data_IF_575364513035
#
_entry.id   IF_575364513035
#
_cell.length_a   1.000
_cell.length_b   1.000
_cell.length_c   1.000
_cell.angle_alpha   90.00
_cell.angle_beta   90.00
_cell.angle_gamma   90.00
#
_symmetry.space_group_name_H-M   'P 1'
#
loop_
_entity.id
_entity.type
_entity.pdbx_description
1 polymer ?
#
# COMPACT_ATOMS: atom_id res chain seq x y z
N UNK A 1 -19.59 44.70 5.50
CA UNK A 1 -19.03 43.59 6.62
C UNK A 1 -18.62 42.63 5.04
N UNK A 2 -17.68 42.48 5.05
CA UNK A 2 -16.86 41.75 3.53
C UNK A 2 -16.82 40.54 4.18
N UNK A 3 -17.77 39.83 3.67
CA UNK A 3 -17.56 37.91 3.72
C UNK A 3 -16.43 37.36 3.30
N UNK A 4 -15.22 37.09 4.43
CA UNK A 4 -14.45 36.61 4.04
C UNK A 4 -14.59 35.02 3.18
N UNK A 5 -14.59 35.35 1.86
CA UNK A 5 -14.64 34.08 1.29
C UNK A 5 -13.36 33.55 0.92
N UNK A 6 -13.45 32.32 2.11
CA UNK A 6 -12.55 30.99 2.21
C UNK A 6 -12.31 30.23 0.93
N UNK A 7 -11.48 30.86 -0.16
CA UNK A 7 -11.38 30.26 -1.33
C UNK A 7 -10.73 28.68 -1.22
N UNK A 8 -11.24 28.07 -1.83
CA UNK A 8 -10.61 26.28 -1.66
C UNK A 8 -9.18 26.10 -2.23
N UNK A 9 -8.70 27.33 -1.76
CA UNK A 9 -7.00 26.81 -2.18
C UNK A 9 -6.62 25.48 -1.73
N UNK A 10 -6.69 25.27 -0.36
CA UNK A 10 -6.49 23.81 0.34
C UNK A 10 -7.01 22.71 -0.48
N UNK A 11 -7.67 22.74 -1.06
CA UNK A 11 -8.48 21.86 -1.88
C UNK A 11 -8.10 21.06 -3.13
N UNK A 12 -7.53 22.18 -4.13
CA UNK A 12 -6.62 21.76 -5.58
C UNK A 12 -5.25 21.03 -5.07
N UNK A 13 -4.96 22.03 -3.54
CA UNK A 13 -3.22 21.70 -3.66
C UNK A 13 -3.44 20.55 -2.69
N UNK A 14 -4.18 19.86 -1.47
CA UNK A 14 -4.41 18.40 -1.33
C UNK A 14 -4.49 17.49 -2.53
N UNK A 15 -5.25 17.58 -3.29
CA UNK A 15 -5.99 16.57 -4.33
C UNK A 15 -4.60 16.80 -5.80
N UNK A 16 -4.00 17.37 -5.77
CA UNK A 16 -2.76 17.80 -6.57
C UNK A 16 -1.26 16.65 -5.59
N UNK A 17 -1.02 16.67 -4.76
CA UNK A 17 -0.28 16.20 -3.51
C UNK A 17 -0.79 14.77 -3.87
N UNK A 18 -1.63 14.36 -3.50
CA UNK A 18 -2.50 12.75 -3.33
C UNK A 18 -1.97 12.07 -4.18
N UNK A 19 -2.64 12.87 -6.10
CA UNK A 19 -2.14 12.29 -7.07
C UNK A 19 -0.47 11.79 -7.65
N UNK A 20 0.15 12.56 -7.21
CA UNK A 20 1.60 12.94 -7.01
C UNK A 20 2.15 11.92 -6.10
N UNK A 21 1.65 11.04 -5.53
CA UNK A 21 2.38 10.33 -4.65
C UNK A 21 1.36 9.01 -4.41
N UNK A 22 0.37 8.87 -5.13
CA UNK A 22 -0.13 7.53 -6.08
C UNK A 22 0.97 7.05 -7.26
N UNK A 23 0.82 7.96 -7.79
CA UNK A 23 2.03 8.39 -9.07
C UNK A 23 3.51 7.49 -9.22
N UNK A 24 3.70 8.15 -7.81
CA UNK A 24 5.48 7.57 -7.65
C UNK A 24 5.14 6.74 -6.61
N UNK A 25 4.12 5.97 -6.35
CA UNK A 25 3.95 4.77 -5.56
C UNK A 25 3.48 3.56 -7.03
N UNK A 26 2.71 3.75 -7.49
CA UNK A 26 2.73 3.22 -9.21
C UNK A 26 4.22 2.67 -9.64
N UNK A 27 5.04 4.06 -9.95
CA UNK A 27 6.25 3.43 -10.65
C UNK A 27 7.41 3.18 -9.87
N UNK A 28 7.40 3.37 -8.17
CA UNK A 28 7.93 2.22 -7.52
C UNK A 28 7.50 0.69 -7.48
N UNK A 29 6.51 0.54 -7.65
CA UNK A 29 5.88 -0.88 -7.91
C UNK A 29 6.09 -1.51 -9.26
N UNK A 30 6.31 -0.72 -10.27
CA UNK A 30 6.22 -1.24 -11.34
C UNK A 30 8.01 -1.51 -11.57
N UNK A 31 8.79 -0.56 -10.64
CA UNK A 31 10.13 -1.02 -11.02
C UNK A 31 10.50 -2.07 -9.49
N UNK A 32 9.94 -1.96 -8.71
CA UNK A 32 10.47 -3.74 -8.05
C UNK A 32 10.04 -4.44 -8.38
N UNK A 33 8.34 -4.30 -8.91
CA UNK A 33 8.14 -6.19 -8.98
C UNK A 33 7.52 -6.45 -10.39
N UNK A 34 7.84 -5.38 -11.54
CA UNK A 34 8.26 -5.95 -13.10
C UNK A 34 9.81 -6.31 -12.94
N UNK A 35 10.75 -5.22 -13.27
CA UNK A 35 11.78 -5.24 -13.48
C UNK A 35 12.59 -6.26 -12.45
N UNK A 36 12.77 -6.04 -11.40
CA UNK A 36 13.56 -6.19 -10.36
C UNK A 36 12.61 -8.33 -10.74
N UNK A 37 11.61 -8.96 -10.99
CA UNK A 37 11.09 -9.70 -11.16
C UNK A 37 11.31 -10.44 -12.76
N UNK A 38 11.66 -9.67 -13.73
CA UNK A 38 12.20 -10.14 -14.38
C UNK A 38 13.77 -10.32 -14.64
N UNK A 39 14.66 -9.67 -13.70
CA UNK A 39 15.87 -9.82 -13.53
C UNK A 39 16.14 -10.91 -12.92
N UNK A 40 14.98 -11.06 -11.94
CA UNK A 40 15.44 -12.77 -11.15
C UNK A 40 15.21 -13.92 -12.10
N UNK A 41 14.23 -14.01 -12.33
CA UNK A 41 13.89 -14.83 -13.58
C UNK A 41 15.22 -14.91 -14.76
N UNK A 42 15.53 -13.93 -15.15
CA UNK A 42 16.50 -14.56 -16.10
C UNK A 42 17.80 -15.12 -15.45
N UNK A 43 18.36 -14.53 -14.06
CA UNK A 43 19.45 -14.64 -13.51
C UNK A 43 19.06 -15.85 -13.06
N UNK A 44 18.08 -16.33 -12.47
CA UNK A 44 17.88 -18.18 -12.25
C UNK A 44 18.15 -18.95 -13.90
N UNK A 45 17.69 -18.08 -14.11
CA UNK A 45 17.38 -19.36 -16.10
C UNK A 45 19.17 -19.36 -16.55
N UNK A 46 19.82 -18.23 -16.10
CA UNK A 46 21.31 -18.61 -16.37
C UNK A 46 21.74 -19.26 -15.65
N UNK A 47 21.47 -18.97 -14.18
CA UNK A 47 22.09 -20.37 -13.18
C UNK A 47 21.98 -21.27 -13.42
N UNK A 48 20.54 -22.16 -13.55
CA UNK A 48 20.32 -23.06 -14.11
C UNK A 48 21.17 -23.84 -15.39
N UNK A 49 21.36 -23.25 -15.89
CA UNK A 49 21.98 -23.72 -17.13
C UNK A 49 23.64 -23.58 -16.71
N UNK A 50 24.04 -22.43 -15.84
CA UNK A 50 25.65 -22.88 -15.46
C UNK A 50 25.61 -24.23 -14.41
N UNK A 51 24.76 -24.28 -13.85
CA UNK A 51 25.00 -25.43 -13.01
C UNK A 51 24.69 -27.23 -13.73
N UNK A 52 23.94 -26.70 -14.79
CA UNK A 52 23.91 -28.17 -15.79
C UNK A 52 24.79 -28.36 -16.33
N UNK A 53 25.88 -27.00 -16.71
CA UNK A 53 27.53 -27.07 -17.58
C UNK A 53 28.52 -27.75 -16.76
N UNK A 54 28.44 -27.47 -15.48
CA UNK A 54 29.48 -27.53 -14.54
C UNK A 54 28.76 -29.10 -13.97
N UNK A 55 27.87 -29.91 -13.94
CA UNK A 55 27.26 -31.15 -13.85
C UNK A 55 27.98 -31.50 -14.79
N UNK A 56 27.66 -31.55 -15.90
CA UNK A 56 28.09 -31.77 -17.16
C UNK A 56 29.91 -32.05 -17.30
N UNK A 57 30.60 -31.07 -16.97
CA UNK A 57 31.27 -30.71 -17.02
C UNK A 57 32.60 -31.64 -15.97
N UNK A 58 31.84 -31.87 -15.08
CA UNK A 58 32.33 -32.77 -13.43
C UNK A 58 32.37 -34.18 -14.15
N UNK A 59 31.07 -34.72 -14.98
CA UNK A 59 30.98 -36.28 -15.40
C UNK A 59 32.20 -36.38 -16.39
N UNK A 60 32.30 -35.67 -17.69
CA UNK A 60 33.28 -35.31 -18.62
C UNK A 60 34.72 -35.71 -17.47
N UNK A 61 35.04 -34.79 -16.79
CA UNK A 61 36.45 -34.87 -16.33
C UNK A 61 36.66 -36.14 -15.05
N UNK A 62 35.70 -36.25 -14.44
CA UNK A 62 35.93 -37.74 -13.73
C UNK A 62 35.42 -38.71 -14.94
N UNK A 63 34.99 -39.01 -15.46
CA UNK A 63 34.54 -39.61 -16.74
C UNK A 63 36.34 -40.10 -17.56
N UNK A 64 36.82 -39.46 -17.60
CA UNK A 64 38.43 -39.20 -18.50
C UNK A 64 39.31 -40.13 -17.04
N UNK A 65 39.56 -39.60 -15.56
CA UNK A 65 40.20 -39.69 -15.04
C UNK A 65 40.04 -41.41 -14.36
N UNK A 66 38.50 -42.17 -14.41
CA UNK A 66 38.27 -43.59 -14.15
C UNK A 66 38.30 -44.10 -15.29
N UNK A 67 38.61 -43.72 -16.69
CA UNK A 67 38.68 -44.24 -17.42
C UNK A 67 39.97 -44.35 -17.98
N UNK A 68 40.68 -43.65 -17.92
CA UNK A 68 42.23 -43.77 -18.26
C UNK A 68 43.08 -45.38 -17.27
N UNK A 69 43.42 -45.86 -18.40
CA UNK A 69 43.85 -47.56 -18.11
C UNK A 69 45.18 -47.53 -17.29
N UNK A 70 45.58 -47.05 -16.29
CA UNK A 70 46.68 -46.73 -15.20
C UNK A 70 46.33 -47.43 -14.13
N UNK A 71 47.81 -48.62 -14.13
CA UNK A 71 48.34 -49.38 -12.78
C UNK A 71 47.49 -48.85 -11.50
N UNK A 72 45.71 -49.59 -11.52
CA UNK A 72 45.38 -49.44 -10.02
C UNK A 72 46.47 -49.54 -8.98
N UNK A 73 47.55 -50.18 -9.11
CA UNK A 73 48.86 -50.48 -7.99
C UNK A 73 50.20 -49.35 -8.39
N UNK A 74 49.68 -48.46 -8.63
CA UNK A 74 50.62 -46.92 -8.54
C UNK A 74 50.04 -45.70 -7.70
N UNK A 75 50.62 -45.64 -6.59
CA UNK A 75 49.97 -44.39 -5.72
C UNK A 75 50.22 -43.40 -7.16
N UNK A 76 48.69 -42.71 -6.59
CA UNK A 76 48.56 -41.43 -6.92
C UNK A 76 49.54 -40.40 -7.11
N UNK A 77 50.00 -39.62 -8.19
CA UNK A 77 50.66 -38.70 -8.74
C UNK A 77 50.29 -37.40 -7.67
N UNK A 78 51.41 -36.63 -7.31
CA UNK A 78 50.74 -35.12 -6.62
C UNK A 78 49.52 -34.45 -7.51
N UNK A 79 50.05 -34.55 -9.19
CA UNK A 79 49.23 -33.71 -10.53
C UNK A 79 48.39 -34.50 -10.48
N UNK A 80 47.65 -35.87 -10.01
CA UNK A 80 46.25 -36.43 -9.81
C UNK A 80 45.90 -36.09 -8.70
N UNK A 81 46.48 -36.36 -7.68
CA UNK A 81 45.81 -35.88 -6.31
C UNK A 81 44.82 -33.85 -6.41
N UNK A 82 46.13 -33.36 -7.42
CA UNK A 82 45.87 -31.93 -7.07
C UNK A 82 44.65 -31.59 -8.20
N UNK A 83 44.17 -32.91 -9.12
CA UNK A 83 43.43 -33.29 -10.76
C UNK A 83 42.25 -33.54 -9.84
N UNK A 84 41.99 -34.36 -9.11
CA UNK A 84 40.82 -35.00 -8.17
C UNK A 84 40.37 -33.79 -7.46
N UNK A 85 40.96 -32.98 -6.81
CA UNK A 85 40.94 -31.69 -6.26
C UNK A 85 40.01 -30.23 -6.95
N UNK A 86 40.39 -30.24 -8.25
CA UNK A 86 39.62 -29.83 -8.89
C UNK A 86 38.49 -30.54 -9.58
N UNK A 87 37.99 -31.49 -9.86
CA UNK A 87 37.10 -31.68 -10.16
C UNK A 87 36.18 -32.29 -9.07
N UNK A 88 36.46 -32.52 -7.61
CA UNK A 88 35.40 -31.87 -5.94
C UNK A 88 35.03 -30.94 -6.32
N UNK A 89 35.92 -29.64 -6.38
CA UNK A 89 35.66 -28.17 -6.60
C UNK A 89 34.45 -27.78 -7.68
N UNK A 90 34.88 -28.74 -8.43
CA UNK A 90 33.40 -28.41 -10.02
C UNK A 90 31.98 -28.85 -9.15
N UNK A 91 32.11 -29.79 -8.25
CA UNK A 91 30.94 -30.95 -7.88
C UNK A 91 30.39 -29.63 -6.63
N UNK A 92 31.45 -29.35 -5.70
CA UNK A 92 30.98 -28.27 -4.70
C UNK A 92 30.55 -26.63 -5.49
N UNK A 93 30.87 -26.27 -6.30
CA UNK A 93 30.61 -24.83 -7.04
C UNK A 93 28.78 -25.25 -7.42
N UNK A 94 29.22 -26.77 -8.23
CA UNK A 94 27.70 -27.18 -8.93
C UNK A 94 26.68 -26.99 -8.14
N UNK A 95 26.98 -27.74 -6.56
CA UNK A 95 25.77 -27.35 -5.38
C UNK A 95 25.57 -25.95 -4.66
N UNK A 96 26.31 -25.09 -4.62
CA UNK A 96 26.81 -23.83 -4.34
C UNK A 96 25.88 -22.96 -5.48
N UNK A 97 25.83 -22.77 -6.72
CA UNK A 97 24.92 -22.57 -6.81
C UNK A 97 23.62 -23.37 -7.30
N UNK A 98 23.35 -24.27 -6.94
CA UNK A 98 22.09 -24.82 -7.05
C UNK A 98 21.50 -24.75 -5.86
N UNK A 99 21.76 -24.34 -4.71
CA UNK A 99 21.67 -23.62 -3.70
C UNK A 99 20.94 -22.15 -3.95
N UNK A 100 21.69 -21.26 -4.46
CA UNK A 100 21.49 -19.75 -4.93
C UNK A 100 20.36 -19.86 -5.65
N UNK A 101 20.10 -21.21 -7.00
CA UNK A 101 18.57 -21.44 -7.66
C UNK A 101 17.61 -21.44 -6.86
N UNK A 102 17.73 -22.38 -5.48
CA UNK A 102 16.96 -22.75 -4.82
C UNK A 102 16.33 -21.70 -3.70
N UNK A 103 17.03 -21.04 -3.55
CA UNK A 103 16.73 -19.34 -2.86
C UNK A 103 15.79 -18.30 -3.76
N UNK A 104 16.59 -17.88 -5.17
CA UNK A 104 15.29 -17.20 -6.00
C UNK A 104 14.43 -17.95 -6.41
N UNK A 105 14.14 -19.14 -6.56
CA UNK A 105 12.86 -19.80 -6.40
C UNK A 105 11.84 -20.02 -5.51
N UNK A 106 12.56 -19.45 -3.68
CA UNK A 106 11.52 -19.74 -2.13
C UNK A 106 11.71 -18.48 -2.43
N UNK A 107 12.00 -17.45 -2.12
CA UNK A 107 12.61 -16.39 -1.12
C UNK A 107 12.82 -15.24 -2.07
N UNK A 108 12.79 -15.01 -3.33
CA UNK A 108 12.95 -13.65 -3.99
C UNK A 108 11.69 -13.62 -5.09
N UNK A 109 11.41 -14.86 -6.13
CA UNK A 109 10.44 -14.93 -7.16
C UNK A 109 9.07 -14.45 -6.25
N UNK A 110 8.64 -15.40 -5.65
CA UNK A 110 7.67 -15.72 -5.27
C UNK A 110 7.00 -14.01 -4.14
N UNK A 111 7.79 -13.84 -3.74
CA UNK A 111 7.63 -12.66 -2.86
C UNK A 111 7.28 -11.38 -3.85
N UNK A 112 8.13 -11.38 -5.01
CA UNK A 112 7.75 -10.08 -6.07
C UNK A 112 6.75 -10.43 -6.75
N UNK A 113 6.29 -11.90 -7.16
CA UNK A 113 5.11 -11.81 -7.69
C UNK A 113 3.57 -11.71 -6.99
N UNK A 114 4.19 -11.61 -5.76
CA UNK A 114 2.93 -11.43 -4.52
C UNK A 114 3.01 -9.72 -4.74
N UNK A 115 3.87 -9.04 -4.51
CA UNK A 115 3.86 -7.51 -4.82
C UNK A 115 3.32 -7.22 -5.98
N UNK A 116 3.63 -7.58 -7.48
CA UNK A 116 3.29 -7.58 -8.58
C UNK A 116 1.58 -7.27 -8.29
N UNK A 117 0.84 -8.70 -7.58
CA UNK A 117 -0.44 -8.72 -7.27
C UNK A 117 -1.05 -7.82 -6.33
N UNK A 118 -0.52 -6.66 -6.06
CA UNK A 118 -0.17 -6.00 -4.13
C UNK A 118 -0.83 -4.95 -5.33
N UNK A 119 -0.57 -4.37 -6.43
CA UNK A 119 -1.12 -3.45 -7.11
C UNK A 119 -2.45 -2.94 -7.30
N UNK A 120 -3.52 -4.08 -6.82
CA UNK A 120 -4.35 -3.44 -6.35
C UNK A 120 -5.16 -3.01 -5.39
N UNK A 121 -4.48 -3.24 -4.47
CA UNK A 121 -4.18 -2.08 -3.15
C UNK A 121 -4.26 -0.72 -3.61
N UNK A 122 -3.09 -0.21 -4.58
CA UNK A 122 -2.53 1.25 -4.62
C UNK A 122 -4.73 1.49 -5.56
N UNK A 123 -4.95 1.26 -6.59
CA UNK A 123 -6.39 1.51 -6.98
C UNK A 123 -7.75 1.38 -5.88
N UNK A 124 -7.51 0.59 -5.08
CA UNK A 124 -7.99 0.29 -3.58
C UNK A 124 -8.15 1.88 -2.57
N UNK A 125 -7.09 1.97 -2.53
CA UNK A 125 -6.45 3.34 -2.01
C UNK A 125 -7.09 4.78 -2.70
N UNK A 126 -7.02 4.41 -3.60
CA UNK A 126 -7.42 5.53 -5.09
C UNK A 126 -9.66 5.57 -4.50
N UNK A 127 -9.69 4.45 -4.78
CA UNK A 127 -10.92 4.14 -4.55
C UNK A 127 -11.54 5.15 -3.28
N UNK A 128 -10.80 4.61 -2.24
CA UNK A 128 -11.04 5.39 -0.74
C UNK A 128 -10.59 6.56 -0.59
N UNK A 129 -10.06 7.46 -1.25
CA UNK A 129 -9.53 8.77 -1.35
C UNK A 129 -10.87 9.54 -2.14
N UNK A 130 -11.34 8.91 -3.20
CA UNK A 130 -12.54 9.04 -4.07
C UNK A 130 -13.45 9.29 -3.40
N UNK A 131 -14.10 8.59 -2.73
CA UNK A 131 -15.14 8.36 -1.76
C UNK A 131 -14.97 9.55 -0.45
N UNK A 132 -13.73 9.25 -0.46
CA UNK A 132 -13.93 10.32 1.22
C UNK A 132 -13.96 11.86 0.50
N UNK A 133 -13.26 12.04 -0.67
CA UNK A 133 -13.36 13.71 -0.95
C UNK A 133 -14.72 13.70 -1.40
N UNK A 134 -15.99 12.52 -2.07
CA UNK A 134 -17.26 12.73 -2.33
C UNK A 134 -18.06 13.11 -1.31
N UNK A 135 -17.76 12.72 0.23
CA UNK A 135 -18.52 12.51 1.31
C UNK A 135 -18.39 13.94 1.97
N UNK A 136 -16.56 14.83 1.75
CA UNK A 136 -16.62 15.95 2.14
C UNK A 136 -17.47 17.06 0.85
N UNK A 137 -17.56 16.89 -0.34
CA UNK A 137 -18.07 17.31 -1.14
C UNK A 137 -20.05 17.82 -0.65
N UNK A 138 -20.37 16.53 -0.55
CA UNK A 138 -21.45 16.76 0.03
C UNK A 138 -21.88 17.04 1.14
N UNK A 139 -20.70 17.03 1.82
CA UNK A 139 -21.24 17.58 3.32
C UNK A 139 -20.90 19.37 3.03
N UNK A 140 -19.84 19.50 2.52
CA UNK A 140 -19.48 21.14 2.04
C UNK A 140 -20.95 22.03 1.26
N UNK A 141 -21.29 21.01 0.17
CA UNK A 141 -22.59 21.39 -0.44
C UNK A 141 -23.71 21.11 0.23
N UNK A 142 -24.18 20.31 0.58
CA UNK A 142 -25.45 20.08 1.12
C UNK A 142 -25.91 20.74 2.48
N UNK A 143 -24.59 20.13 3.34
CA UNK A 143 -24.78 20.46 4.88
C UNK A 143 -24.58 21.68 5.14
N UNK A 144 -24.01 22.37 5.06
CA UNK A 144 -23.41 23.33 5.34
C UNK A 144 -23.99 24.20 4.50
N UNK A 145 -24.55 24.41 2.91
CA UNK A 145 -25.40 25.74 1.89
C UNK A 145 -26.87 25.18 3.27
N UNK A 146 -27.23 24.47 3.14
CA UNK A 146 -28.82 24.36 3.98
C UNK A 146 -28.31 24.79 5.27
N UNK A 147 -27.87 24.63 6.32
CA UNK A 147 -27.78 25.20 7.55
C UNK A 147 -27.26 26.55 6.95
N UNK A 148 -26.53 27.22 6.43
CA UNK A 148 -26.59 28.71 6.10
C UNK A 148 -27.62 29.33 5.36
N UNK A 149 -28.58 29.05 4.68
CA UNK A 149 -29.54 29.02 4.25
C UNK A 149 -30.58 29.76 5.22
N UNK A 150 -30.62 28.08 6.25
CA UNK A 150 -31.38 28.47 7.52
C UNK A 150 -31.46 29.56 8.42
N UNK A 151 -29.71 29.94 8.57
CA UNK A 151 -29.61 30.92 9.57
C UNK A 151 -30.08 32.10 8.86
N UNK A 152 -29.44 32.07 7.30
CA UNK A 152 -29.95 33.21 6.79
C UNK A 152 -31.57 33.92 6.94
N UNK A 153 -32.14 32.82 6.85
CA UNK A 153 -34.02 32.71 6.75
C UNK A 153 -34.39 33.47 8.67
N UNK A 154 -33.33 32.56 8.96
CA UNK A 154 -34.01 33.10 10.76
C UNK A 154 -33.30 34.36 10.86
N UNK A 155 -32.60 35.01 10.80
CA UNK A 155 -31.74 36.11 11.18
C UNK A 155 -31.59 37.48 10.22
N UNK A 156 -31.93 37.24 8.87
CA UNK A 156 -32.00 38.12 7.99
C UNK A 156 -33.53 38.25 7.10
N UNK A 157 -34.55 37.89 7.90
CA UNK A 157 -35.71 37.69 7.03
C UNK A 157 -36.55 38.83 6.44
N UNK A 158 -35.79 40.02 6.24
CA UNK A 158 -36.06 41.67 5.68
C UNK A 158 -35.38 41.53 4.35
N UNK A 159 -34.34 40.91 4.17
CA UNK A 159 -33.02 40.87 3.12
C UNK A 159 -33.60 39.56 2.02
N UNK A 160 -34.24 38.82 2.86
CA UNK A 160 -34.48 37.09 1.90
C UNK A 160 -35.95 37.56 1.27
N UNK A 161 -36.90 38.34 1.76
CA UNK A 161 -38.37 38.63 1.49
C UNK A 161 -37.96 39.38 0.15
N UNK A 162 -37.05 40.50 0.00
CA UNK A 162 -36.59 41.06 -1.42
C UNK A 162 -35.77 40.20 -2.28
N UNK A 163 -35.31 39.44 -1.89
CA UNK A 163 -34.93 38.53 -3.32
C UNK A 163 -35.66 37.44 -3.82
N UNK A 164 -36.68 37.13 -2.77
CA UNK A 164 -38.27 36.10 -3.37
C UNK A 164 -39.22 36.78 -3.88
N UNK A 165 -39.11 38.38 -4.13
CA UNK A 165 -39.82 39.43 -3.91
C UNK A 165 -39.99 39.43 -5.95
N UNK A 166 -39.34 38.83 -6.87
CA UNK A 166 -39.45 39.21 -8.20
C UNK A 166 -40.49 38.27 -8.62
N UNK A 167 -40.91 37.23 -7.82
CA UNK A 167 -42.12 36.02 -8.33
C UNK A 167 -43.46 36.02 -7.17
N UNK A 168 -44.17 37.18 -7.20
CA UNK A 168 -45.95 37.19 -7.39
C UNK A 168 -46.55 38.11 -6.55
N UNK A 169 -47.09 38.75 -7.18
CA UNK A 169 -48.37 39.41 -6.98
C UNK A 169 -49.27 38.98 -6.22
N UNK A 170 -50.19 39.81 -5.27
CA UNK A 170 -51.35 39.58 -4.80
C UNK A 170 -51.69 38.39 -3.32
N UNK A 171 -52.36 39.00 -2.60
CA UNK A 171 -53.66 39.01 -1.73
C UNK A 171 -54.14 38.18 -1.01
N UNK A 172 -54.18 38.26 0.38
CA UNK A 172 -54.65 38.36 1.44
C UNK A 172 -54.85 37.90 2.64
N UNK A 173 -55.22 38.68 3.52
CA UNK A 173 -55.28 38.80 5.17
C UNK A 173 -56.36 38.64 5.25
N UNK A 174 -57.79 37.88 6.26
CA UNK A 174 -57.16 37.33 7.75
C UNK A 174 -57.10 36.22 8.45
N UNK A 175 -56.59 36.14 9.68
CA UNK A 175 -56.48 35.50 10.81
C UNK A 175 -57.53 34.28 11.12
N UNK A 176 -57.29 33.24 11.47
CA UNK A 176 -57.79 32.63 12.73
C UNK A 176 -56.73 31.64 13.48
N UNK A 177 -56.78 31.74 14.95
CA UNK A 177 -56.66 30.65 15.68
C UNK A 177 -56.48 29.12 15.57
N UNK A 178 -55.36 28.54 16.40
CA UNK A 178 -55.56 27.05 16.44
C UNK A 178 -54.09 27.03 17.20
N UNK A 179 -53.66 27.15 18.79
CA UNK A 179 -54.14 26.10 19.72
C UNK A 179 -53.69 24.97 20.26
N UNK A 180 -52.63 25.22 20.58
CA UNK A 180 -51.86 23.63 21.48
C UNK A 180 -51.51 22.55 20.77
N UNK A 181 -50.21 22.54 20.39
CA UNK A 181 -49.80 20.68 20.62
C UNK A 181 -48.35 21.20 20.23
N UNK A 182 -47.13 21.36 21.24
CA UNK A 182 -46.45 19.90 21.63
C UNK A 182 -45.38 20.26 22.37
N UNK A 183 -45.78 20.00 24.07
CA UNK A 183 -45.07 19.82 25.06
C UNK A 183 -44.70 18.79 25.76
N UNK A 184 -44.80 17.65 24.62
CA UNK A 184 -45.09 16.11 25.17
C UNK A 184 -43.76 15.32 24.27
N UNK A 185 -42.17 15.81 24.17
CA UNK A 185 -41.35 15.26 23.75
C UNK A 185 -39.83 15.48 24.82
N UNK A 186 -40.57 15.68 25.86
CA UNK A 186 -39.06 15.89 27.17
C UNK A 186 -39.98 15.67 28.19
N UNK A 187 -40.64 13.95 28.18
CA UNK A 187 -41.06 12.97 29.43
C UNK A 187 -39.62 12.08 29.40
N UNK A 188 -38.68 12.21 30.79
CA UNK A 188 -37.37 11.18 30.62
C UNK A 188 -37.71 9.76 30.58
N UNK A 189 -36.31 9.31 30.03
CA UNK A 189 -36.30 8.02 30.38
C UNK A 189 -34.37 7.82 30.63
N UNK A 190 -34.44 7.55 31.93
CA UNK A 190 -33.31 7.10 32.36
C UNK A 190 -33.31 5.70 32.27
N UNK A 191 -32.38 5.18 31.49
CA UNK A 191 -31.97 3.82 31.78
C UNK A 191 -30.57 3.62 31.64
N UNK A 192 -29.67 3.62 32.66
CA UNK A 192 -28.33 2.69 33.21
C UNK A 192 -27.24 1.97 32.58
N UNK A 193 -26.39 3.03 32.93
CA UNK A 193 -24.99 2.43 32.84
C UNK A 193 -24.85 1.41 33.36
N UNK A 194 -24.40 -0.06 32.85
CA UNK A 194 -23.53 -0.89 32.79
C UNK A 194 -22.29 -0.34 31.86
N UNK A 195 -20.85 -0.37 32.60
CA UNK A 195 -20.54 -1.10 33.48
C UNK A 195 -19.60 -1.71 32.85
N UNK A 196 -18.54 -1.38 32.86
CA UNK A 196 -17.37 -2.54 31.40
C UNK A 196 -15.92 -1.86 31.84
N UNK A 197 -15.15 -1.96 33.06
CA UNK A 197 -13.60 -1.71 33.38
C UNK A 197 -13.06 -0.83 32.27
N UNK A 198 -12.04 -0.88 33.38
CA UNK A 198 -10.68 -0.46 33.07
C UNK A 198 -9.59 -0.88 32.58
N UNK A 199 -9.30 -1.61 31.26
CA UNK A 199 -8.00 -1.64 31.21
C UNK A 199 -6.61 -0.88 30.97
N UNK A 200 -5.98 -0.36 31.86
CA UNK A 200 -4.68 0.23 32.02
C UNK A 200 -3.69 0.02 30.55
N UNK A 201 -2.43 0.70 30.37
CA UNK A 201 -1.13 0.41 30.09
C UNK A 201 -1.09 0.16 28.42
N UNK A 202 -1.54 1.50 27.84
CA UNK A 202 -0.14 1.80 26.84
C UNK A 202 0.95 2.77 27.07
N UNK A 203 1.92 2.87 27.84
CA UNK A 203 2.64 3.59 28.09
C UNK A 203 3.90 2.99 27.07
N UNK A 204 4.49 4.12 25.97
CA UNK A 204 5.56 3.97 25.58
C UNK A 204 6.30 3.27 24.66
N UNK A 205 6.43 3.17 23.66
CA UNK A 205 7.55 2.52 22.72
C UNK A 205 7.84 3.52 21.68
N UNK A 206 8.90 4.42 22.36
CA UNK A 206 9.87 5.38 21.40
C UNK A 206 11.68 5.10 22.22
N UNK A 207 12.00 4.15 21.36
CA UNK A 207 13.34 4.15 21.79
C UNK A 207 13.61 3.24 20.16
N UNK A 208 14.34 4.52 19.08
CA UNK A 208 15.89 4.60 19.18
C UNK A 208 16.51 3.93 18.52
N UNK A 209 16.32 3.33 17.65
CA UNK A 209 17.45 2.51 16.80
C UNK A 209 18.14 3.45 16.43
N UNK A 210 19.65 3.88 16.95
CA UNK A 210 20.74 4.15 16.64
C UNK A 210 21.31 3.01 15.90
N UNK A 211 21.78 3.65 14.69
CA UNK A 211 22.40 2.77 14.01
C UNK A 211 24.56 2.74 14.14
N UNK A 212 24.19 1.33 14.87
CA UNK A 212 25.89 1.30 14.92
C UNK A 212 26.79 0.95 13.65
N UNK A 213 27.19 1.96 13.16
CA UNK A 213 28.43 1.54 11.73
C UNK A 213 29.41 0.86 12.86
N UNK A 214 30.07 -0.36 12.25
CA UNK A 214 31.27 -1.10 13.13
C UNK A 214 32.27 -1.43 11.65
N UNK A 215 32.99 -0.97 12.06
CA UNK A 215 34.33 -0.71 11.00
C UNK A 215 34.59 -2.58 10.26
#
# INVERSE_FOLDING_TARGET
MSFISVEPQSRVTLESHSNSLLTQFDVQLEIIADRYLTFFQERRRIEIFYVSSLRKLHREATAVTVGAPFNSRAEPTTTRAAWDKVIDNLEREADTQQAFVNVLDKDVIPPLAMLKASHKLSKRVEEGLKQSAAKYADHAENTISKLQQAYSKKYHPRQYAQSADVSKCSQDVPNKRFGNMVSALFGGRQEDLGGLEPEEGTTNIIHGFQLQLVC
#
